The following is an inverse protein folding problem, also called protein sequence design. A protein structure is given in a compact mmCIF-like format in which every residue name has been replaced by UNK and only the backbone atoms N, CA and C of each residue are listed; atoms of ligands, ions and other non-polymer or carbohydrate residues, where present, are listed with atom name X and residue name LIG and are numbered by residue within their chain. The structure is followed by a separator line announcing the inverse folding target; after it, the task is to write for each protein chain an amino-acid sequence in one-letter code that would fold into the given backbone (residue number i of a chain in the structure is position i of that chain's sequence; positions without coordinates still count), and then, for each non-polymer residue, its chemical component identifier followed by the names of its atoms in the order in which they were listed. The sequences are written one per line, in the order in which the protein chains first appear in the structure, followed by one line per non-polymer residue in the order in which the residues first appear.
data_IF_303848537439
#
_entry.id   IF_303848537439
#
_cell.length_a   1.000
_cell.length_b   1.000
_cell.length_c   1.000
_cell.angle_alpha   90.00
_cell.angle_beta   90.00
_cell.angle_gamma   90.00
#
_symmetry.space_group_name_H-M   'P 1'
#
loop_
_entity.id
_entity.type
_entity.pdbx_description
1 polymer ?
#
# COMPACT_ATOMS: atom_id res chain seq x y z
N UNK A 1 -14.76 17.54 -5.66
CA UNK A 1 -14.21 17.70 -7.12
C UNK A 1 -12.90 17.74 -6.81
N UNK A 2 -12.25 17.00 -7.69
CA UNK A 2 -10.58 17.33 -7.88
C UNK A 2 -10.25 18.60 -9.36
N UNK A 3 -8.68 18.44 -9.62
CA UNK A 3 -8.50 18.70 -10.69
C UNK A 3 -8.88 17.97 -11.58
N UNK A 4 -8.38 16.43 -11.40
CA UNK A 4 -8.22 15.26 -12.29
C UNK A 4 -9.91 14.92 -12.98
N UNK A 5 -10.82 15.11 -11.91
CA UNK A 5 -12.29 14.99 -12.34
C UNK A 5 -13.26 16.61 -12.89
N UNK A 6 -12.35 17.45 -13.02
CA UNK A 6 -12.49 18.55 -13.59
C UNK A 6 -12.15 18.67 -15.14
N UNK A 7 -11.59 17.66 -15.35
CA UNK A 7 -10.67 17.38 -17.08
C UNK A 7 -11.50 15.67 -17.37
N UNK A 8 -12.00 15.20 -16.77
CA UNK A 8 -12.91 13.84 -17.26
C UNK A 8 -14.30 14.29 -17.53
N UNK A 9 -14.46 13.43 -18.84
CA UNK A 9 -15.74 13.34 -19.92
C UNK A 9 -16.42 13.25 -18.98
N UNK A 10 -16.46 11.90 -17.74
CA UNK A 10 -17.41 11.47 -16.75
C UNK A 10 -16.96 12.02 -15.56
N UNK A 11 -17.81 12.37 -14.94
CA UNK A 11 -17.18 12.76 -13.68
C UNK A 11 -18.01 11.55 -12.76
N UNK A 12 -18.01 10.18 -12.19
CA UNK A 12 -19.36 9.80 -11.03
C UNK A 12 -18.74 9.53 -9.52
N UNK A 13 -19.63 10.32 -8.64
CA UNK A 13 -19.32 10.56 -7.13
C UNK A 13 -20.37 9.18 -6.93
N UNK A 14 -19.35 8.35 -6.09
CA UNK A 14 -19.44 7.29 -5.15
C UNK A 14 -20.15 8.00 -3.64
N UNK A 15 -20.37 7.14 -2.82
CA UNK A 15 -19.99 7.31 -1.12
C UNK A 15 -18.77 6.37 -1.22
N UNK A 16 -18.01 7.33 -0.13
CA UNK A 16 -17.16 6.52 0.34
C UNK A 16 -17.15 5.43 0.80
N UNK A 17 -16.17 4.49 0.27
CA UNK A 17 -15.56 3.00 0.91
C UNK A 17 -16.88 2.07 0.04
N UNK A 18 -17.44 2.44 -0.93
CA UNK A 18 -18.04 2.12 -1.79
C UNK A 18 -17.48 1.65 -3.20
N UNK A 19 -16.43 1.56 -3.51
CA UNK A 19 -15.83 1.26 -4.57
C UNK A 19 -16.38 -0.06 -5.19
N UNK A 20 -16.25 -1.05 -4.43
CA UNK A 20 -16.52 -2.67 -4.64
C UNK A 20 -18.11 -2.53 -5.43
N UNK A 21 -19.11 -1.88 -4.52
CA UNK A 21 -20.32 -1.68 -5.04
C UNK A 21 -20.50 -1.08 -6.77
N UNK A 22 -19.86 0.10 -7.01
CA UNK A 22 -19.77 0.13 -8.24
C UNK A 22 -19.28 -0.19 -8.90
N UNK A 23 -18.15 -1.19 -8.66
CA UNK A 23 -17.21 -2.04 -9.82
C UNK A 23 -17.65 -3.31 -10.16
N UNK A 24 -18.60 -3.56 -8.81
CA UNK A 24 -19.40 -4.67 -9.53
C UNK A 24 -20.64 -4.59 -9.81
N UNK A 25 -20.98 -3.08 -9.95
CA UNK A 25 -21.88 -2.57 -10.68
C UNK A 25 -21.87 -2.39 -12.21
N UNK A 26 -20.91 -1.95 -12.49
CA UNK A 26 -19.85 -1.35 -13.96
C UNK A 26 -19.85 -2.68 -14.30
N UNK A 27 -19.41 -4.01 -13.48
CA UNK A 27 -19.18 -5.41 -13.79
C UNK A 27 -20.46 -6.20 -14.10
N UNK A 28 -21.60 -6.14 -13.78
CA UNK A 28 -23.06 -6.47 -13.96
C UNK A 28 -23.37 -6.02 -15.28
N UNK A 29 -23.30 -5.07 -15.65
CA UNK A 29 -23.60 -4.43 -16.82
C UNK A 29 -22.68 -5.32 -17.93
N UNK A 30 -21.55 -5.37 -17.81
CA UNK A 30 -20.62 -6.14 -18.94
C UNK A 30 -20.90 -7.57 -18.97
N UNK A 31 -21.07 -8.22 -17.67
CA UNK A 31 -22.21 -9.63 -17.99
C UNK A 31 -23.40 -9.45 -18.46
N UNK A 32 -24.16 -8.91 -17.96
CA UNK A 32 -25.39 -9.20 -18.43
C UNK A 32 -25.88 -8.82 -19.65
N UNK A 33 -24.59 -7.77 -20.60
CA UNK A 33 -24.72 -7.60 -21.62
C UNK A 33 -23.79 -8.38 -23.14
N UNK A 34 -22.93 -9.17 -22.28
CA UNK A 34 -21.83 -9.72 -23.06
C UNK A 34 -20.78 -9.14 -23.85
N UNK A 35 -20.68 -8.25 -22.95
CA UNK A 35 -18.69 -7.38 -22.96
C UNK A 35 -17.83 -7.51 -22.44
N UNK A 36 -17.92 -8.99 -21.82
CA UNK A 36 -16.86 -9.81 -21.07
C UNK A 36 -15.76 -10.27 -22.48
N UNK A 37 -14.56 -10.18 -22.60
CA UNK A 37 -13.29 -10.61 -23.59
C UNK A 37 -13.46 -12.50 -23.06
N UNK A 38 -13.98 -13.29 -23.54
CA UNK A 38 -14.74 -14.72 -23.64
C UNK A 38 -13.29 -15.55 -24.07
N UNK A 39 -12.66 -15.12 -25.26
CA UNK A 39 -11.71 -15.84 -25.08
C UNK A 39 -10.53 -15.90 -24.23
N UNK A 40 -10.12 -14.32 -24.32
CA UNK A 40 -9.31 -13.61 -22.87
C UNK A 40 -9.26 -14.72 -21.69
N UNK A 41 -10.82 -14.57 -21.31
CA UNK A 41 -11.10 -15.47 -19.72
C UNK A 41 -11.43 -16.95 -19.72
N UNK A 42 -11.21 -17.86 -21.14
CA UNK A 42 -11.00 -19.50 -21.81
C UNK A 42 -9.79 -19.30 -21.47
N UNK A 43 -8.68 -18.68 -22.07
CA UNK A 43 -7.38 -19.00 -21.86
C UNK A 43 -6.66 -18.54 -20.75
N UNK A 44 -6.85 -17.23 -20.12
CA UNK A 44 -6.37 -16.82 -19.22
C UNK A 44 -6.66 -16.97 -17.55
N UNK A 45 -7.69 -16.82 -17.65
CA UNK A 45 -8.63 -16.69 -15.91
C UNK A 45 -9.62 -18.08 -15.35
N UNK A 46 -8.92 -18.33 -14.32
CA UNK A 46 -9.86 -19.08 -13.27
C UNK A 46 -10.74 -18.43 -12.65
N UNK A 47 -11.67 -19.33 -12.69
CA UNK A 47 -13.14 -19.17 -11.40
C UNK A 47 -13.86 -17.72 -11.90
N UNK A 48 -14.04 -17.21 -13.04
CA UNK A 48 -14.61 -16.20 -13.44
C UNK A 48 -15.95 -16.49 -13.61
N UNK A 49 -16.25 -17.89 -13.67
CA UNK A 49 -17.80 -18.23 -13.94
C UNK A 49 -18.44 -17.90 -12.51
N UNK A 50 -18.12 -17.88 -10.97
CA UNK A 50 -18.04 -17.90 -9.63
C UNK A 50 -18.56 -16.93 -9.63
N UNK A 51 -17.41 -15.62 -9.65
CA UNK A 51 -17.56 -14.27 -10.42
C UNK A 51 -18.99 -14.12 -10.80
N UNK A 52 -18.73 -13.97 -12.11
CA UNK A 52 -20.21 -13.80 -12.75
C UNK A 52 -21.08 -14.07 -11.99
N UNK A 53 -21.56 -15.24 -11.92
CA UNK A 53 -22.97 -15.72 -10.69
C UNK A 53 -22.99 -15.13 -9.50
N UNK A 54 -22.25 -14.85 -8.77
CA UNK A 54 -22.55 -13.99 -7.62
C UNK A 54 -22.36 -12.70 -7.78
N UNK A 55 -21.92 -11.84 -8.80
CA UNK A 55 -22.42 -10.40 -9.03
C UNK A 55 -23.36 -9.65 -9.97
N UNK A 56 -24.10 -11.26 -10.47
CA UNK A 56 -25.57 -11.04 -11.21
C UNK A 56 -26.66 -11.45 -9.80
N UNK A 57 -26.08 -12.31 -9.15
CA UNK A 57 -27.06 -12.66 -7.99
C UNK A 57 -27.48 -11.55 -7.30
N UNK A 58 -25.95 -10.56 -6.60
CA UNK A 58 -26.30 -9.76 -5.47
C UNK A 58 -25.89 -8.38 -5.83
N UNK A 59 -25.39 -8.09 -7.07
CA UNK A 59 -25.09 -6.68 -7.43
C UNK A 59 -26.13 -6.04 -8.51
N UNK A 60 -27.36 -6.37 -8.30
CA UNK A 60 -28.31 -5.91 -9.39
C UNK A 60 -28.36 -4.08 -9.42
N UNK A 61 -29.24 -3.35 -9.98
CA UNK A 61 -28.61 -1.80 -10.49
C UNK A 61 -29.27 -1.16 -9.17
N UNK A 62 -30.58 -1.69 -8.24
CA UNK A 62 -31.02 -1.31 -7.10
C UNK A 62 -29.73 -1.25 -5.66
N UNK A 63 -29.43 -2.71 -5.95
CA UNK A 63 -28.31 -2.84 -5.02
C UNK A 63 -27.06 -1.71 -4.97
N UNK A 64 -26.84 -1.63 -5.93
CA UNK A 64 -25.81 -0.76 -6.74
C UNK A 64 -26.28 0.40 -5.80
N UNK A 65 -27.49 1.07 -6.69
CA UNK A 65 -27.64 2.39 -6.37
C UNK A 65 -28.09 2.92 -4.91
N UNK A 66 -28.71 1.40 -3.85
CA UNK A 66 -28.35 1.63 -2.28
C UNK A 66 -27.17 1.72 -1.49
N UNK A 67 -26.05 1.30 -2.36
CA UNK A 67 -24.94 0.77 -1.64
C UNK A 67 -23.77 2.09 -1.81
N UNK A 68 -23.68 2.88 -3.41
CA UNK A 68 -23.05 3.65 -3.20
C UNK A 68 -23.35 5.13 -3.66
N UNK A 69 -25.15 5.23 -4.20
CA UNK A 69 -25.97 6.24 -4.88
C UNK A 69 -25.39 6.51 -6.41
N UNK A 70 -25.41 5.63 -7.04
CA UNK A 70 -24.97 5.86 -8.41
C UNK A 70 -26.39 4.86 -9.19
N UNK A 71 -26.95 5.45 -9.91
CA UNK A 71 -28.11 5.28 -10.17
C UNK A 71 -27.33 4.10 -11.92
N UNK A 72 -28.72 3.47 -12.14
CA UNK A 72 -28.52 2.32 -13.34
C UNK A 72 -27.79 3.32 -14.63
N UNK A 73 -28.39 4.35 -14.97
CA UNK A 73 -27.88 4.69 -16.42
C UNK A 73 -26.32 5.18 -16.35
N UNK A 74 -26.13 5.35 -15.30
CA UNK A 74 -24.32 5.53 -15.09
C UNK A 74 -23.59 4.74 -14.65
N UNK A 75 -24.02 3.31 -14.20
CA UNK A 75 -23.49 2.27 -13.98
C UNK A 75 -22.63 1.86 -15.66
N UNK A 76 -24.05 1.73 -16.10
CA UNK A 76 -24.47 1.03 -17.44
C UNK A 76 -23.53 2.01 -18.80
N UNK A 77 -23.85 3.33 -18.66
CA UNK A 77 -22.54 4.01 -19.15
C UNK A 77 -21.17 4.04 -18.64
N UNK A 78 -20.76 3.52 -18.14
CA UNK A 78 -19.63 3.19 -17.34
C UNK A 78 -19.14 2.09 -18.49
N UNK A 79 -20.03 1.01 -18.02
CA UNK A 79 -19.97 -0.36 -18.02
C UNK A 79 -19.87 -0.17 -19.71
N UNK A 80 -20.33 0.22 -20.25
CA UNK A 80 -19.93 0.86 -22.30
C UNK A 80 -19.31 1.40 -22.75
N UNK A 81 -18.49 2.30 -22.18
CA UNK A 81 -17.32 2.86 -22.28
C UNK A 81 -16.27 2.37 -21.66
N UNK A 82 -16.19 1.76 -21.11
CA UNK A 82 -14.85 0.27 -20.94
C UNK A 82 -15.30 -0.75 -21.75
N UNK A 83 -16.16 -1.34 -22.07
CA UNK A 83 -16.10 -2.24 -22.83
C UNK A 83 -15.93 -1.96 -24.52
N UNK A 84 -15.88 -0.80 -24.66
CA UNK A 84 -15.99 -0.53 -26.34
C UNK A 84 -14.64 0.53 -26.91
N UNK A 85 -13.67 0.80 -25.65
CA UNK A 85 -12.78 1.51 -25.34
C UNK A 85 -11.85 0.74 -24.72
N UNK A 86 -11.33 -0.77 -25.32
CA UNK A 86 -10.02 -1.36 -25.01
C UNK A 86 -9.16 -1.33 -25.96
N UNK A 87 -7.84 -1.43 -25.29
CA UNK A 87 -7.35 -1.49 -24.59
C UNK A 87 -7.89 -0.68 -23.47
N UNK A 88 -8.32 -0.73 -22.15
CA UNK A 88 -8.12 0.44 -21.07
C UNK A 88 -7.39 0.23 -19.71
N UNK A 89 -7.46 1.21 -18.87
CA UNK A 89 -6.58 1.23 -17.81
C UNK A 89 -7.49 1.54 -16.17
N UNK A 90 -7.33 0.95 -15.42
CA UNK A 90 -7.77 1.65 -14.14
C UNK A 90 -6.26 1.84 -13.63
N UNK A 91 -6.42 3.32 -12.59
CA UNK A 91 -6.02 3.95 -12.28
C UNK A 91 -5.93 4.56 -10.58
N UNK A 92 -5.78 4.09 -9.71
CA UNK A 92 -5.99 4.25 -8.25
C UNK A 92 -4.46 4.73 -7.61
N UNK A 93 -4.85 4.79 -6.57
CA UNK A 93 -3.97 5.77 -5.28
C UNK A 93 -4.98 4.78 -3.81
N UNK A 94 -4.25 6.03 -3.19
CA UNK A 94 -4.73 5.24 -1.13
C UNK A 94 -6.42 6.00 -1.02
N UNK A 95 -7.05 6.57 -2.25
CA UNK A 95 -8.42 6.86 -2.35
C UNK A 95 -9.07 5.27 -2.00
N UNK A 96 -8.56 4.46 -2.78
CA UNK A 96 -9.07 3.17 -2.96
C UNK A 96 -8.53 2.18 -1.82
N UNK A 97 -7.57 2.36 -1.80
CA UNK A 97 -6.58 1.49 -0.83
C UNK A 97 -6.72 1.19 0.75
N UNK A 98 -6.60 3.04 1.27
CA UNK A 98 -6.44 3.21 2.72
C UNK A 98 -8.02 3.07 3.20
N UNK A 99 -8.63 1.72 3.26
CA UNK A 99 -9.83 1.39 3.84
C UNK A 99 -9.50 -0.30 4.71
N UNK A 100 -10.08 -0.45 5.29
CA UNK A 100 -9.93 -1.41 5.95
C UNK A 100 -10.54 -2.64 5.10
N UNK A 101 -11.29 -2.71 4.22
CA UNK A 101 -11.62 -3.42 2.95
C UNK A 101 -10.28 -3.62 1.68
N UNK A 102 -9.22 -2.39 1.87
CA UNK A 102 -8.66 -2.07 0.38
C UNK A 102 -8.00 -2.96 -0.06
N UNK A 103 -7.81 -4.48 0.32
CA UNK A 103 -7.47 -5.39 -0.55
C UNK A 103 -8.42 -6.37 -1.35
N UNK A 104 -9.89 -6.35 -0.84
CA UNK A 104 -11.33 -6.19 -1.31
C UNK A 104 -11.18 -5.14 -2.80
N UNK A 105 -10.86 -4.13 -2.41
CA UNK A 105 -10.85 -3.19 -3.74
C UNK A 105 -10.34 -3.11 -4.47
N UNK A 106 -8.52 -3.37 -4.17
CA UNK A 106 -7.65 -3.54 -5.91
C UNK A 106 -8.35 -4.96 -6.44
N UNK A 107 -8.80 -5.89 -5.61
CA UNK A 107 -9.21 -7.21 -6.33
C UNK A 107 -10.39 -6.89 -7.26
N UNK A 108 -11.27 -5.86 -6.48
CA UNK A 108 -12.39 -5.53 -7.34
C UNK A 108 -12.23 -5.24 -8.61
N UNK A 109 -11.40 -4.16 -8.73
CA UNK A 109 -10.40 -3.56 -9.75
C UNK A 109 -9.79 -5.00 -11.05
N UNK A 110 -9.01 -5.35 -10.44
CA UNK A 110 -8.10 -6.04 -10.94
C UNK A 110 -9.23 -7.35 -11.34
N UNK A 111 -10.23 -7.81 -11.15
CA UNK A 111 -11.02 -8.46 -11.92
C UNK A 111 -12.57 -8.28 -13.02
N UNK A 112 -12.64 -6.57 -12.74
CA UNK A 112 -13.38 -5.51 -13.65
C UNK A 112 -12.27 -6.10 -14.94
N UNK A 113 -10.74 -5.37 -14.68
CA UNK A 113 -10.40 -5.48 -15.90
C UNK A 113 -9.63 -6.69 -16.80
N UNK A 114 -9.43 -7.85 -15.47
CA UNK A 114 -9.53 -9.10 -16.04
C UNK A 114 -10.96 -10.03 -17.06
N UNK A 115 -12.21 -9.24 -16.68
CA UNK A 115 -13.59 -9.44 -17.59
C UNK A 115 -13.66 -9.10 -18.86
N UNK A 116 -12.33 -7.36 -18.90
CA UNK A 116 -12.33 -7.04 -20.24
C UNK A 116 -11.14 -7.35 -20.90
N UNK A 117 -10.37 -8.24 -20.45
CA UNK A 117 -9.06 -9.08 -21.11
C UNK A 117 -8.20 -7.57 -21.24
N UNK A 118 -8.29 -6.40 -20.33
CA UNK A 118 -7.32 -5.49 -20.69
C UNK A 118 -5.64 -6.06 -20.35
N UNK A 119 -5.61 -6.59 -19.20
CA UNK A 119 -4.18 -7.11 -18.18
C UNK A 119 -3.10 -7.79 -19.75
N UNK A 120 -2.31 -7.25 -19.64
CA UNK A 120 -1.43 -7.77 -20.33
C UNK A 120 -0.84 -7.30 -21.80
N UNK A 121 -1.80 -6.15 -21.91
CA UNK A 121 -1.89 -5.71 -22.70
C UNK A 121 -1.41 -4.12 -22.84
N UNK A 122 -0.53 -3.69 -23.82
CA UNK A 122 -0.28 -2.37 -24.17
C UNK A 122 -1.00 -1.20 -23.81
N UNK A 123 -1.19 -0.43 -22.83
CA UNK A 123 -2.42 1.00 -22.70
C UNK A 123 -2.93 0.20 -21.93
N UNK A 124 -3.44 -1.08 -21.78
CA UNK A 124 -4.23 -2.00 -20.44
C UNK A 124 -3.90 -1.88 -18.99
N UNK A 125 -4.52 -2.85 -18.53
CA UNK A 125 -4.44 -2.89 -17.01
C UNK A 125 -4.39 -2.03 -15.34
N UNK A 126 -3.96 -2.40 -14.81
CA UNK A 126 -4.21 -1.58 -13.59
C UNK A 126 -3.10 -1.30 -13.15
N UNK A 127 -2.51 0.34 -12.59
CA UNK A 127 -2.16 0.96 -12.85
C UNK A 127 -1.97 1.58 -11.55
N UNK A 128 -0.90 1.71 -10.68
CA UNK A 128 -1.15 2.64 -9.48
C UNK A 128 -0.11 3.69 -9.11
N UNK A 129 -0.33 4.90 -9.01
CA UNK A 129 -0.13 6.11 -8.86
C UNK A 129 0.50 5.91 -7.49
N UNK A 130 1.96 5.43 -6.95
CA UNK A 130 2.24 5.62 -5.58
C UNK A 130 2.54 6.74 -5.08
N UNK A 131 2.35 7.19 -3.82
CA UNK A 131 2.67 8.43 -3.13
C UNK A 131 3.62 8.82 -2.35
N UNK A 132 4.35 8.03 -2.38
CA UNK A 132 6.01 8.22 -2.04
C UNK A 132 6.99 8.29 -2.91
N UNK A 133 7.94 8.99 -3.19
CA UNK A 133 9.10 8.55 -4.01
C UNK A 133 9.83 7.35 -3.80
N UNK A 134 10.23 7.28 -4.86
CA UNK A 134 10.82 5.75 -4.66
C UNK A 134 9.75 4.24 -4.20
N UNK A 135 8.79 4.30 -3.97
CA UNK A 135 8.07 3.55 -3.39
C UNK A 135 7.55 2.01 -3.66
N UNK A 136 8.03 2.14 -5.48
CA UNK A 136 8.21 1.24 -6.25
C UNK A 136 9.13 0.45 -5.97
N UNK A 137 10.74 1.07 -5.92
CA UNK A 137 12.05 0.58 -5.97
C UNK A 137 12.23 -0.06 -4.57
N UNK A 138 11.56 0.39 -3.38
CA UNK A 138 11.36 0.05 -2.08
C UNK A 138 11.18 -1.43 -2.11
N UNK A 139 9.75 -1.35 -2.39
CA UNK A 139 8.93 -2.79 -2.62
C UNK A 139 9.63 -3.92 -3.42
N UNK A 140 10.34 -3.47 -5.04
CA UNK A 140 10.70 -4.18 -5.77
C UNK A 140 12.12 -4.58 -5.33
N UNK A 141 12.71 -4.11 -4.39
CA UNK A 141 14.44 -4.43 -3.42
C UNK A 141 14.17 -5.54 -2.16
N UNK A 142 12.78 -4.44 -1.63
CA UNK A 142 12.48 -5.36 -0.59
C UNK A 142 13.23 -4.55 1.15
N UNK A 143 13.53 -3.71 0.71
CA UNK A 143 13.91 -2.72 2.13
C UNK A 143 12.52 -2.43 2.83
N UNK A 144 11.68 -3.21 2.83
CA UNK A 144 10.57 -3.14 3.86
C UNK A 144 10.35 -4.76 5.07
N UNK A 145 9.66 -4.15 5.73
CA UNK A 145 9.56 -4.38 7.25
C UNK A 145 8.97 -6.07 7.21
N UNK A 146 7.82 -6.21 5.90
CA UNK A 146 6.84 -6.89 5.63
C UNK A 146 7.35 -7.75 4.12
N UNK A 147 8.42 -7.34 3.79
CA UNK A 147 8.42 -8.13 2.46
C UNK A 147 9.93 -8.37 2.11
N UNK A 148 10.46 -8.84 1.35
CA UNK A 148 11.74 -9.57 0.77
C UNK A 148 11.87 -9.04 -0.65
N UNK A 149 13.14 -8.78 -1.32
CA UNK A 149 12.86 -8.54 -2.94
C UNK A 149 11.99 -9.93 -3.74
N UNK A 150 11.55 -8.69 -4.90
CA UNK A 150 10.53 -9.24 -6.14
C UNK A 150 9.32 -9.73 -5.23
N UNK A 151 8.57 -9.02 -4.25
CA UNK A 151 7.04 -9.17 -3.65
C UNK A 151 7.27 -10.45 -3.00
N UNK A 152 8.03 -11.10 -2.33
CA UNK A 152 7.97 -12.01 -1.72
C UNK A 152 7.57 -11.31 -0.18
N UNK A 153 6.38 -12.55 0.56
CA UNK A 153 6.50 -12.33 1.78
C UNK A 153 7.33 -12.79 2.53
N UNK A 154 7.10 -11.93 4.26
CA UNK A 154 8.16 -12.55 5.10
C UNK A 154 7.32 -13.84 5.83
N UNK A 155 8.02 -14.73 4.66
CA UNK A 155 7.66 -16.29 5.53
C UNK A 155 8.21 -17.58 5.36
N UNK A 156 8.33 -18.77 5.69
CA UNK A 156 9.35 -19.81 5.91
C UNK A 156 9.35 -19.76 4.19
N UNK A 157 8.52 -20.18 3.73
CA UNK A 157 8.63 -20.58 2.08
C UNK A 157 9.20 -19.80 1.27
N UNK A 158 9.29 -18.11 1.68
CA UNK A 158 10.13 -17.31 1.06
C UNK A 158 11.28 -17.31 1.43
N UNK A 159 11.64 -17.33 2.38
CA UNK A 159 13.08 -17.68 2.84
C UNK A 159 14.14 -19.18 2.36
N UNK A 160 13.05 -19.75 2.57
CA UNK A 160 13.79 -20.99 1.65
C UNK A 160 13.87 -21.25 0.36
N UNK A 161 12.84 -20.59 -0.61
CA UNK A 161 13.27 -19.45 -1.99
C UNK A 161 14.88 -18.76 -1.86
N UNK A 162 15.24 -17.93 -0.88
CA UNK A 162 15.94 -17.48 -1.42
C UNK A 162 17.33 -18.27 -0.69
N UNK A 163 17.06 -19.31 0.44
CA UNK A 163 18.41 -19.72 0.66
C UNK A 163 18.86 -20.39 -0.73
N UNK A 164 17.94 -21.10 -1.05
CA UNK A 164 18.22 -21.35 -2.31
C UNK A 164 18.73 -21.01 -3.55
N UNK A 165 18.47 -19.67 -3.49
CA UNK A 165 18.94 -18.68 -4.78
C UNK A 165 20.46 -17.92 -4.14
N UNK A 166 20.41 -17.22 -3.15
CA UNK A 166 21.57 -17.67 -2.83
C UNK A 166 22.82 -18.20 -2.10
N UNK A 167 22.26 -19.49 -2.48
CA UNK A 167 22.99 -20.91 -2.19
C UNK A 167 23.62 -21.08 -0.70
N UNK A 168 23.03 -21.01 -0.19
CA UNK A 168 23.36 -20.79 1.37
C UNK A 168 22.29 -21.62 2.42
N UNK A 169 22.46 -22.50 3.28
CA UNK A 169 21.54 -23.17 4.02
C UNK A 169 20.71 -22.32 4.65
N UNK A 170 19.48 -23.17 4.75
CA UNK A 170 18.04 -22.59 4.99
C UNK A 170 18.17 -22.40 7.08
N UNK A 171 19.02 -23.54 7.48
CA UNK A 171 19.22 -23.45 8.72
C UNK A 171 19.80 -22.64 9.29
N UNK A 172 20.84 -22.13 8.40
CA UNK A 172 21.80 -21.29 8.68
C UNK A 172 21.01 -19.65 8.66
N UNK A 173 20.26 -19.81 8.03
CA UNK A 173 19.09 -18.17 8.05
C UNK A 173 18.62 -18.13 8.90
N UNK A 174 17.77 -19.29 9.50
CA UNK A 174 16.86 -19.42 10.15
C UNK A 174 17.30 -18.88 11.59
N UNK A 175 18.61 -19.16 11.83
CA UNK A 175 19.50 -18.75 12.77
C UNK A 175 19.72 -17.37 12.92
N UNK A 176 19.85 -16.84 12.13
CA UNK A 176 20.25 -15.28 12.28
C UNK A 176 18.64 -14.27 12.42
N UNK A 177 17.82 -14.70 12.47
CA UNK A 177 16.48 -14.40 13.28
C UNK A 177 15.71 -14.46 14.35
N UNK A 178 15.37 -13.56 14.58
CA UNK A 178 14.68 -13.89 16.09
C UNK A 178 13.52 -15.13 16.37
N UNK A 179 13.20 -15.58 16.92
CA UNK A 179 11.97 -17.01 17.19
C UNK A 179 10.96 -16.09 17.04
N UNK A 180 10.38 -17.20 15.82
CA UNK A 180 8.96 -16.92 15.27
C UNK A 180 8.88 -15.68 14.37
N UNK A 181 10.38 -14.71 13.80
CA UNK A 181 9.83 -13.85 12.63
C UNK A 181 9.43 -14.18 11.87
N UNK A 182 9.75 -15.57 11.05
CA UNK A 182 9.07 -15.73 9.92
C UNK A 182 7.83 -16.24 9.95
N UNK A 183 6.68 -16.17 11.19
CA UNK A 183 5.73 -16.76 11.56
C UNK A 183 5.01 -15.15 12.09
N UNK A 184 6.02 -14.28 13.02
CA UNK A 184 5.01 -13.24 13.40
C UNK A 184 5.76 -12.07 12.98
N UNK A 185 4.93 -11.22 11.63
CA UNK A 185 5.70 -10.63 10.91
C UNK A 185 5.63 -9.34 11.34
N UNK A 186 5.47 -8.88 13.19
CA UNK A 186 5.34 -7.84 13.84
C UNK A 186 4.16 -6.94 13.74
N UNK A 187 4.52 -5.65 13.98
CA UNK A 187 3.51 -4.82 14.82
C UNK A 187 2.65 -3.71 13.70
N UNK A 188 1.87 -3.68 13.20
CA UNK A 188 1.26 -2.81 12.31
C UNK A 188 1.76 -1.27 12.86
N UNK A 189 2.21 -0.32 12.13
CA UNK A 189 2.26 1.33 12.28
C UNK A 189 1.68 1.73 13.30
N UNK A 190 0.29 1.29 13.65
CA UNK A 190 -0.87 2.21 13.89
C UNK A 190 -1.20 1.52 15.16
N UNK A 191 -0.36 0.71 15.62
CA UNK A 191 -0.16 -0.62 17.04
C UNK A 191 1.05 -0.37 17.43
N UNK A 192 2.05 0.59 17.25
CA UNK A 192 3.11 0.40 18.01
C UNK A 192 2.53 1.40 19.60
N UNK A 193 1.93 2.49 19.66
CA UNK A 193 1.22 2.93 20.68
C UNK A 193 0.64 1.83 21.94
N UNK A 194 -0.20 0.71 21.45
CA UNK A 194 -0.68 -0.07 22.30
C UNK A 194 0.79 -1.00 22.69
N UNK A 195 1.68 -1.46 21.58
CA UNK A 195 2.95 -2.43 22.35
C UNK A 195 3.47 -1.40 23.33
N UNK A 196 3.66 -0.37 23.20
CA UNK A 196 4.53 0.67 24.30
C UNK A 196 3.25 0.60 25.61
N UNK A 197 2.21 0.95 25.62
CA UNK A 197 1.31 1.11 26.32
C UNK A 197 0.61 -0.06 27.33
N UNK A 198 1.43 -1.29 26.96
CA UNK A 198 0.83 -2.56 27.67
C UNK A 198 -0.47 -3.31 27.47
N UNK A 199 -0.71 -3.11 26.79
CA UNK A 199 -1.82 -3.39 26.00
C UNK A 199 -1.93 -4.75 25.14
N UNK A 200 -1.43 -5.74 25.70
CA UNK A 200 -0.81 -6.94 25.13
C UNK A 200 -2.08 -7.77 24.43
N UNK A 201 -3.03 -7.18 25.04
CA UNK A 201 -4.54 -7.79 24.85
C UNK A 201 -4.92 -7.58 23.41
N UNK A 202 -4.19 -6.38 22.61
CA UNK A 202 -4.22 -6.15 21.30
C UNK A 202 -3.53 -6.49 20.17
N UNK A 203 -2.36 -6.67 20.85
CA UNK A 203 -1.03 -7.54 19.78
C UNK A 203 -0.37 -8.37 20.36
N UNK A 204 -0.18 -9.46 19.51
CA UNK A 204 0.41 -10.59 19.98
C UNK A 204 2.43 -10.38 20.69
N UNK A 205 2.92 -9.59 21.33
CA UNK A 205 3.95 -9.34 21.82
C UNK A 205 4.49 -10.45 23.63
N UNK A 206 5.88 -10.46 23.23
CA UNK A 206 6.27 -11.10 24.67
C UNK A 206 6.30 -9.77 25.34
N UNK A 207 6.92 -9.17 24.78
CA UNK A 207 7.36 -7.92 25.73
C UNK A 207 6.60 -6.78 25.35
N UNK A 208 6.64 -5.71 26.29
CA UNK A 208 6.34 -3.93 26.03
C UNK A 208 7.68 -3.48 24.99
N UNK A 209 7.37 -2.89 23.72
CA UNK A 209 8.16 -1.82 23.34
C UNK A 209 8.71 -0.73 24.67
N UNK A 210 9.97 -0.86 24.54
CA UNK A 210 10.97 -0.28 25.20
C UNK A 210 11.35 1.12 24.43
N UNK A 211 11.90 0.90 23.19
CA UNK A 211 12.89 1.68 22.51
C UNK A 211 11.64 2.10 21.14
N UNK A 212 12.11 3.01 20.16
CA UNK A 212 11.88 3.40 19.05
C UNK A 212 13.01 3.83 18.09
N UNK A 213 12.72 4.07 16.98
CA UNK A 213 13.96 4.85 16.50
C UNK A 213 12.41 4.94 14.73
N UNK A 214 12.06 6.24 14.81
CA UNK A 214 11.59 6.84 13.63
C UNK A 214 12.45 7.81 12.70
N UNK A 215 12.25 6.61 11.39
CA UNK A 215 13.64 6.82 10.31
C UNK A 215 12.33 7.15 9.15
N UNK A 216 12.70 8.92 9.12
CA UNK A 216 12.09 9.24 8.11
C UNK A 216 10.48 9.32 7.82
N UNK A 217 9.95 9.73 9.27
CA UNK A 217 8.68 9.33 9.27
C UNK A 217 8.20 10.13 10.25
N UNK A 218 7.15 10.87 10.67
CA UNK A 218 5.99 11.79 11.33
C UNK A 218 4.89 10.70 11.87
N UNK A 219 4.94 9.90 12.60
CA UNK A 219 4.02 9.56 13.25
C UNK A 219 2.81 10.76 13.93
N UNK A 220 3.30 11.56 14.24
CA UNK A 220 2.34 13.00 14.56
C UNK A 220 0.90 13.02 13.51
N UNK A 221 1.35 12.48 12.14
CA UNK A 221 0.06 12.79 10.98
C UNK A 221 -0.78 11.58 11.40
N UNK A 222 -0.34 10.86 12.32
CA UNK A 222 -1.63 9.78 12.44
C UNK A 222 -2.41 9.70 13.35
N UNK A 223 -3.61 8.93 13.41
CA UNK A 223 -4.49 9.41 14.81
C UNK A 223 -3.95 8.85 16.29
N UNK A 224 -4.72 8.83 16.91
CA UNK A 224 -4.61 8.55 18.53
C UNK A 224 -3.09 9.69 19.00
N UNK A 225 -3.49 10.96 18.80
CA UNK A 225 -2.39 11.65 19.22
C UNK A 225 -2.02 12.01 20.48
N UNK A 226 -3.37 11.86 21.34
CA UNK A 226 -3.39 11.60 22.81
C UNK A 226 -2.50 10.77 23.32
N UNK A 227 -2.34 9.41 23.22
CA UNK A 227 -2.45 8.14 24.00
C UNK A 227 -0.90 7.96 22.85
N UNK A 228 -0.45 8.68 21.75
CA UNK A 228 1.39 8.91 21.37
C UNK A 228 1.43 9.25 21.88
N UNK A 229 1.26 10.46 22.80
CA UNK A 229 1.64 11.56 23.48
C UNK A 229 2.16 10.60 24.72
N UNK A 230 1.48 9.77 25.65
CA UNK A 230 1.86 8.96 26.51
C UNK A 230 2.75 7.92 26.29
N UNK A 231 2.52 7.25 24.96
CA UNK A 231 3.34 6.05 25.37
C UNK A 231 5.01 6.81 24.73
N UNK A 232 5.31 8.03 24.02
CA UNK A 232 6.68 8.87 24.09
C UNK A 232 6.77 8.55 25.35
N UNK A 233 6.49 9.31 26.35
CA UNK A 233 6.74 9.07 27.54
C UNK A 233 7.35 7.96 28.03
N UNK A 234 6.93 7.08 27.61
CA UNK A 234 7.64 5.10 28.37
C UNK A 234 8.95 5.11 27.56
N UNK A 235 8.84 5.39 25.80
CA UNK A 235 9.79 5.27 25.30
C UNK A 235 11.61 5.66 25.57
N UNK A 236 12.47 4.45 26.05
CA UNK A 236 13.92 4.83 26.10
C UNK A 236 14.85 3.71 25.40
N UNK A 237 15.12 3.83 24.36
CA UNK A 237 15.62 5.55 23.36
C UNK A 237 14.59 5.69 22.99
N UNK A 238 14.39 7.12 22.56
CA UNK A 238 13.55 7.38 21.41
C UNK A 238 14.44 8.30 20.83
N UNK A 239 14.43 7.94 19.29
CA UNK A 239 15.34 8.23 18.05
C UNK A 239 14.31 8.81 17.28
N UNK A 240 15.06 9.84 16.31
CA UNK A 240 14.36 10.63 15.48
C UNK A 240 15.33 10.61 14.19
N UNK A 241 15.12 10.08 13.35
CA UNK A 241 16.40 10.70 12.01
C UNK A 241 15.54 10.97 10.76
N UNK A 242 15.82 12.42 10.85
CA UNK A 242 15.00 13.36 10.03
C UNK A 242 15.84 14.19 9.35
N UNK A 243 15.87 14.87 8.08
CA UNK A 243 16.25 15.69 7.26
C UNK A 243 16.23 17.68 8.35
N UNK A 244 15.33 16.88 8.80
CA UNK A 244 14.70 18.96 9.97
C UNK A 244 13.96 18.49 11.40
N UNK A 245 14.23 18.66 12.43
CA UNK A 245 13.44 18.44 13.42
C UNK A 245 11.58 18.65 13.19
N UNK A 246 10.84 16.69 12.93
CA UNK A 246 9.76 16.92 12.91
C UNK A 246 9.37 17.20 13.84
N UNK A 247 7.68 17.78 13.75
CA UNK A 247 6.74 17.51 14.70
C UNK A 247 6.65 16.62 15.72
N UNK A 248 7.02 15.24 15.48
CA UNK A 248 7.20 14.39 16.11
C UNK A 248 8.49 14.17 17.25
N UNK A 249 9.28 14.77 16.59
CA UNK A 249 10.62 15.28 17.39
C UNK A 249 10.43 16.07 18.50
N UNK A 250 9.80 17.36 18.06
CA UNK A 250 9.34 18.35 19.25
C UNK A 250 8.57 17.76 19.67
N UNK A 251 7.30 17.32 19.56
CA UNK A 251 6.47 16.67 20.69
C UNK A 251 6.75 16.34 21.91
N UNK A 252 8.03 15.04 21.51
CA UNK A 252 8.39 13.92 21.90
C UNK A 252 9.35 14.78 22.93
N UNK A 253 10.39 15.78 22.35
CA UNK A 253 11.14 16.99 23.29
C UNK A 253 10.21 17.43 24.43
N UNK A 254 8.95 18.20 24.55
CA UNK A 254 8.51 18.81 25.18
C UNK A 254 8.09 17.77 26.24
N UNK A 255 7.20 16.39 26.17
CA UNK A 255 6.89 15.82 26.65
C UNK A 255 8.10 14.49 28.08
N UNK A 256 8.80 14.52 27.42
CA UNK A 256 9.96 13.27 27.93
C UNK A 256 11.00 13.98 28.75
N UNK A 257 11.28 13.63 29.90
CA UNK A 257 12.45 13.86 30.91
C UNK A 257 13.76 13.85 30.07
N UNK A 258 14.11 12.80 29.54
CA UNK A 258 15.30 12.32 28.70
C UNK A 258 15.41 12.57 27.42
N UNK A 259 14.55 13.50 27.28
CA UNK A 259 14.75 14.34 25.83
C UNK A 259 14.42 13.40 25.11
N UNK A 260 15.01 13.76 23.61
CA UNK A 260 14.64 12.82 22.05
C UNK A 260 16.52 12.82 21.33
N UNK A 261 16.65 12.25 20.65
CA UNK A 261 18.11 11.85 20.11
C UNK A 261 17.39 12.32 18.71
N UNK A 262 17.93 13.39 18.12
CA UNK A 262 17.43 13.72 16.69
C UNK A 262 18.97 13.50 15.88
N UNK A 263 18.74 12.94 14.64
CA UNK A 263 19.84 12.27 13.59
C UNK A 263 19.78 13.11 12.67
N UNK A 264 20.13 14.13 12.11
CA UNK A 264 20.23 14.90 10.95
C UNK A 264 20.30 13.77 9.49
N UNK A 265 19.52 13.45 9.08
CA UNK A 265 19.95 12.68 7.72
C UNK A 265 19.83 13.66 6.47
N UNK A 266 20.52 12.82 5.47
CA UNK A 266 20.72 14.43 4.34
C UNK A 266 19.22 14.02 3.62
N UNK A 267 19.24 15.10 2.82
CA UNK A 267 18.04 15.32 1.72
C UNK A 267 18.42 14.79 0.45
N UNK A 268 17.64 14.73 0.00
CA UNK A 268 17.48 14.12 -1.53
C UNK A 268 18.26 14.58 -2.42
N UNK A 269 19.24 15.93 -2.25
CA UNK A 269 20.06 16.68 -3.14
C UNK A 269 21.52 16.74 -2.94
N UNK A 270 21.45 15.81 -1.22
CA UNK A 270 23.26 15.61 -0.67
C UNK A 270 23.01 14.34 -1.14
N UNK A 271 22.35 13.38 -1.49
CA UNK A 271 22.69 11.59 -1.57
C UNK A 271 22.53 11.20 -2.96
N UNK A 272 23.32 10.31 -3.40
CA UNK A 272 22.92 9.66 -4.58
C UNK A 272 22.17 8.20 -4.70
N UNK A 273 21.83 7.87 -5.69
CA UNK A 273 21.03 6.46 -5.52
C UNK A 273 20.02 6.06 -6.49
N UNK A 274 19.16 5.26 -6.18
CA UNK A 274 17.94 5.03 -7.31
C UNK A 274 16.67 4.79 -7.44
N UNK A 275 15.47 6.21 -8.33
CA UNK A 275 14.59 5.96 -7.90
C UNK A 275 13.59 4.94 -9.01
N UNK A 276 12.40 4.06 -8.90
CA UNK A 276 11.59 3.62 -9.83
C UNK A 276 10.80 4.48 -9.67
N UNK A 277 10.09 4.52 -10.68
CA UNK A 277 8.55 5.48 -10.80
C UNK A 277 7.70 4.34 -10.94
N UNK A 278 6.62 4.68 -10.74
CA UNK A 278 5.31 3.47 -10.71
C UNK A 278 5.11 2.99 -11.92
N UNK A 279 5.83 3.54 -13.05
CA UNK A 279 5.71 3.07 -14.24
C UNK A 279 6.71 1.68 -14.76
N UNK A 280 7.82 1.71 -13.56
CA UNK A 280 8.65 0.92 -13.71
C UNK A 280 9.97 1.35 -14.01
N UNK A 281 9.96 2.27 -14.61
CA UNK A 281 11.36 2.93 -15.13
C UNK A 281 12.05 3.23 -13.47
N UNK A 282 13.43 2.95 -14.11
CA UNK A 282 14.69 2.81 -13.06
C UNK A 282 15.20 4.15 -13.38
N UNK A 283 15.36 4.70 -12.15
CA UNK A 283 16.14 6.25 -12.66
C UNK A 283 16.90 6.10 -11.60
N UNK A 284 18.43 6.69 -12.15
CA UNK A 284 19.62 7.31 -11.81
C UNK A 284 19.84 8.62 -11.18
N UNK A 285 19.85 8.97 -9.56
CA UNK A 285 19.84 10.19 -9.23
C UNK A 285 21.44 10.45 -8.61
N UNK A 286 22.01 11.21 -9.05
CA UNK A 286 23.52 11.49 -8.93
C UNK A 286 23.16 13.03 -7.50
N UNK A 287 24.11 12.73 -6.44
CA UNK A 287 24.22 13.74 -5.56
C UNK A 287 24.84 15.53 -6.50
N UNK A 288 23.77 16.42 -5.75
CA UNK A 288 23.77 17.60 -6.26
C UNK A 288 25.05 18.58 -5.56
N UNK A 289 24.67 18.28 -4.23
CA UNK A 289 25.90 18.93 -3.17
C UNK A 289 26.18 17.74 -1.71
N UNK A 290 27.79 18.28 -1.44
CA UNK A 290 27.48 17.75 -0.23
C UNK A 290 26.86 17.78 0.91
N UNK A 291 26.60 16.60 1.93
CA UNK A 291 25.44 16.71 3.23
C UNK A 291 26.20 17.78 3.84
N UNK A 292 25.45 18.91 4.54
CA UNK A 292 25.24 19.78 5.38
C UNK A 292 25.71 19.39 6.53
N UNK A 293 26.49 20.54 7.26
CA UNK A 293 26.72 20.33 8.65
C UNK A 293 26.91 18.56 9.17
N UNK A 294 26.40 18.68 9.99
CA UNK A 294 26.21 17.23 10.28
C UNK A 294 25.48 16.17 9.90
N UNK A 295 25.12 16.08 9.29
CA UNK A 295 23.99 15.10 8.31
C UNK A 295 24.66 13.78 7.50
N UNK A 296 24.10 13.11 8.13
CA UNK A 296 24.52 11.74 7.59
C UNK A 296 23.65 11.45 6.24
N UNK A 297 23.68 10.54 4.97
CA UNK A 297 23.09 9.96 4.42
C UNK A 297 22.87 8.59 5.27
N UNK A 298 21.25 8.06 4.61
CA UNK A 298 20.90 6.98 5.19
C UNK A 298 21.49 6.14 5.07
N UNK A 299 22.68 5.58 4.52
CA UNK A 299 23.22 4.41 4.29
C UNK A 299 24.45 4.47 4.68
N UNK A 300 25.19 5.39 5.40
CA UNK A 300 26.08 5.66 7.10
C UNK A 300 26.27 4.79 8.06
#
# INVERSE_FOLDING_TARGET
FTRTAARADEFVRIRSGTDIPFLFGVLYHVFKNGWEDKQYLEDRVWGMDKVREDVLAKWTPDKVMEACGVDEATTLKVAKIMAENRPSTIVWCMGQTQHTIGNAMVRASCILQLALGNIGKSGGGANIFRGHDNVQGATDVGPNPDSLPGYYGVAEGSFKHFASTWKVDFEWIKKQYAPGMMTKPGITVSRWIDGVLEKNELIDQDSNLRGIVFWGHAPNSQSRGKEMVEAMKKLDPLVVVDPYPSATAAMAAMVRKDGVYLLPAATQFETSGSCTAPNRSLQWRERVISPLFEAQTDHA
#
